data_IF_622831666908
#
_entry.id   IF_622831666908
#
_cell.length_a   1.000
_cell.length_b   1.000
_cell.length_c   1.000
_cell.angle_alpha   90.00
_cell.angle_beta   90.00
_cell.angle_gamma   90.00
#
_symmetry.space_group_name_H-M   'P 1'
#
loop_
_entity.id
_entity.type
_entity.pdbx_description
1 polymer ?
#
# COMPACT_ATOMS: atom_id res chain seq x y z
N UNK A 1 -21.45 -8.54 -23.93
CA UNK A 1 -19.74 -8.61 -24.06
C UNK A 1 -19.17 -7.32 -23.47
N UNK A 2 -18.78 -7.49 -22.56
CA UNK A 2 -17.99 -6.41 -21.82
C UNK A 2 -16.47 -6.30 -22.73
N UNK A 3 -16.74 -4.74 -23.22
CA UNK A 3 -15.28 -4.73 -23.55
C UNK A 3 -14.38 -3.90 -23.31
N UNK A 4 -13.20 -3.94 -23.27
CA UNK A 4 -12.07 -3.15 -22.63
C UNK A 4 -11.35 -2.24 -23.50
N UNK A 5 -11.15 -1.20 -23.23
CA UNK A 5 -10.23 -0.44 -24.22
C UNK A 5 -8.85 -0.61 -23.92
N UNK A 6 -8.24 -1.56 -24.65
CA UNK A 6 -6.75 -1.68 -24.10
C UNK A 6 -5.73 0.01 -25.21
N UNK A 7 -4.72 0.23 -24.30
CA UNK A 7 -3.87 1.51 -24.74
C UNK A 7 -3.34 0.51 -25.96
N UNK A 8 -3.18 1.68 -26.59
CA UNK A 8 -2.41 1.42 -28.27
C UNK A 8 -1.11 0.48 -27.95
N UNK A 9 -0.43 1.03 -27.45
CA UNK A 9 1.40 0.57 -26.96
C UNK A 9 0.65 -0.81 -26.67
N UNK A 10 -0.33 -1.36 -25.48
CA UNK A 10 -0.73 -2.47 -25.63
C UNK A 10 -1.17 -3.60 -26.55
N UNK A 11 -2.14 -2.89 -27.58
CA UNK A 11 -2.99 -3.51 -27.92
C UNK A 11 -2.01 -3.97 -28.93
N UNK A 12 -0.71 -2.92 -29.45
CA UNK A 12 0.15 -3.21 -30.50
C UNK A 12 1.15 -4.47 -30.17
N UNK A 13 1.61 -4.89 -28.50
CA UNK A 13 2.26 -5.72 -28.25
C UNK A 13 1.99 -7.29 -28.27
N UNK A 14 0.42 -7.15 -28.05
CA UNK A 14 -0.28 -8.01 -27.93
C UNK A 14 -0.76 -8.35 -29.52
N UNK A 15 -0.71 -7.89 -31.19
CA UNK A 15 -0.94 -8.11 -31.72
C UNK A 15 -0.12 -8.03 -32.52
N UNK A 16 0.99 -7.89 -32.07
CA UNK A 16 2.43 -8.18 -33.24
C UNK A 16 2.85 -9.82 -32.31
N UNK A 17 2.54 -10.35 -31.12
CA UNK A 17 2.96 -11.78 -30.77
C UNK A 17 1.53 -12.55 -31.26
N UNK A 18 0.29 -11.93 -31.57
CA UNK A 18 -0.55 -13.13 -32.08
C UNK A 18 0.26 -13.15 -33.79
N UNK A 19 0.05 -11.88 -34.58
CA UNK A 19 0.06 -12.37 -36.04
C UNK A 19 1.52 -13.11 -36.27
N UNK A 20 2.30 -13.43 -35.08
CA UNK A 20 3.51 -14.48 -35.28
C UNK A 20 3.12 -15.03 -34.69
N UNK A 21 1.86 -16.19 -34.38
CA UNK A 21 1.34 -17.05 -34.07
C UNK A 21 1.48 -17.80 -33.02
N UNK A 22 1.30 -16.72 -31.65
CA UNK A 22 1.49 -16.84 -30.18
C UNK A 22 0.45 -16.35 -29.60
N UNK A 23 -0.45 -17.12 -28.98
CA UNK A 23 -1.05 -16.45 -28.15
C UNK A 23 -0.99 -15.18 -27.27
N UNK A 24 -1.90 -13.66 -26.89
CA UNK A 24 -1.48 -12.83 -26.41
C UNK A 24 -2.65 -12.35 -25.69
N UNK A 25 -2.90 -11.83 -23.85
CA UNK A 25 -3.69 -11.27 -23.60
C UNK A 25 -3.04 -10.24 -22.41
N UNK A 26 -3.62 -8.98 -22.22
CA UNK A 26 -3.72 -7.90 -21.23
C UNK A 26 -4.20 -9.30 -19.41
N UNK A 27 -3.32 -9.26 -18.40
CA UNK A 27 -3.68 -9.96 -17.64
C UNK A 27 -3.98 -8.90 -16.53
N UNK A 28 -4.85 -9.84 -15.43
CA UNK A 28 -4.33 -9.29 -13.93
C UNK A 28 -5.09 -8.05 -13.63
N UNK A 29 -4.51 -7.04 -12.91
CA UNK A 29 -4.72 -5.47 -12.29
C UNK A 29 -5.83 -5.26 -13.26
N UNK A 30 -5.13 -4.74 -14.69
CA UNK A 30 -6.15 -4.00 -15.51
C UNK A 30 -6.89 -4.46 -15.93
N UNK A 31 -7.13 -6.10 -16.08
CA UNK A 31 -8.21 -5.97 -16.57
C UNK A 31 -9.47 -6.39 -15.73
N UNK A 32 -9.22 -6.55 -14.34
CA UNK A 32 -10.50 -6.10 -13.14
C UNK A 32 -10.42 -4.31 -13.46
N UNK A 33 -9.66 -3.74 -13.06
CA UNK A 33 -9.84 -2.40 -12.92
C UNK A 33 -10.82 -1.82 -14.01
N UNK A 34 -10.61 -2.26 -15.61
CA UNK A 34 -11.04 -2.05 -16.71
C UNK A 34 -12.54 -2.67 -16.41
N UNK A 35 -12.86 -3.53 -16.01
CA UNK A 35 -14.43 -3.80 -15.53
C UNK A 35 -14.76 -3.11 -14.57
N UNK A 36 -13.98 -2.56 -13.93
CA UNK A 36 -14.59 -1.61 -12.72
C UNK A 36 -14.67 -0.27 -12.71
N UNK A 37 -14.55 0.63 -14.18
CA UNK A 37 -14.43 1.18 -14.93
C UNK A 37 -12.99 2.70 -14.02
N UNK A 38 -12.31 1.93 -13.24
CA UNK A 38 -11.38 2.44 -13.02
C UNK A 38 -9.90 2.14 -14.27
N UNK A 39 -9.25 3.43 -14.00
CA UNK A 39 -8.17 3.16 -15.14
C UNK A 39 -7.20 2.83 -13.95
N UNK A 40 -6.74 1.55 -15.02
CA UNK A 40 -5.52 0.99 -14.59
C UNK A 40 -4.01 1.58 -14.24
N UNK A 41 -3.45 1.36 -13.63
CA UNK A 41 -2.05 1.86 -13.59
C UNK A 41 -0.81 1.28 -14.56
N UNK A 42 -0.83 -0.13 -14.49
CA UNK A 42 -0.01 -0.92 -15.03
C UNK A 42 -0.89 -2.00 -15.78
N UNK A 43 -0.21 -2.54 -17.25
CA UNK A 43 -0.55 -3.33 -18.00
C UNK A 43 0.33 -4.22 -18.01
N UNK A 44 0.33 -5.44 -17.96
CA UNK A 44 0.50 -6.82 -17.79
C UNK A 44 0.05 -7.19 -18.86
N UNK A 45 1.03 -8.23 -19.33
CA UNK A 45 0.65 -8.70 -20.90
C UNK A 45 1.44 -10.41 -20.25
N UNK A 46 0.32 -11.74 -20.72
CA UNK A 46 0.74 -12.84 -20.97
C UNK A 46 0.97 -13.12 -22.10
N UNK A 47 1.39 -14.86 -22.58
CA UNK A 47 1.59 -15.14 -23.82
C UNK A 47 2.01 -15.98 -23.95
N UNK A 48 1.73 -16.99 -24.62
CA UNK A 48 2.34 -18.38 -25.25
C UNK A 48 3.77 -18.39 -25.38
N UNK A 49 4.64 -17.32 -26.11
CA UNK A 49 5.64 -16.94 -27.00
C UNK A 49 6.74 -17.40 -25.47
N UNK A 50 7.51 -17.80 -25.86
CA UNK A 50 8.88 -18.01 -24.89
C UNK A 50 9.73 -16.67 -24.79
N UNK A 51 10.43 -16.27 -23.52
CA UNK A 51 10.93 -14.91 -23.75
C UNK A 51 11.84 -14.78 -24.12
N UNK A 52 12.99 -15.65 -24.97
CA UNK A 52 13.53 -15.54 -26.16
C UNK A 52 12.89 -14.87 -27.52
N UNK A 53 11.79 -15.59 -27.96
CA UNK A 53 10.78 -15.29 -28.41
C UNK A 53 9.75 -13.60 -28.37
N UNK A 54 9.92 -13.81 -27.41
CA UNK A 54 9.54 -11.85 -27.12
C UNK A 54 10.59 -11.54 -27.87
N UNK A 55 11.62 -11.87 -27.00
CA UNK A 55 12.84 -10.44 -27.43
C UNK A 55 13.49 -10.21 -29.16
N UNK A 56 12.97 -11.86 -29.79
CA UNK A 56 13.27 -11.85 -31.23
C UNK A 56 11.73 -10.63 -32.20
N UNK A 57 11.15 -10.71 -31.59
CA UNK A 57 9.74 -9.89 -32.12
C UNK A 57 10.25 -8.33 -31.89
N UNK A 58 10.50 -8.08 -30.35
CA UNK A 58 10.45 -6.22 -30.69
C UNK A 58 12.11 -5.79 -30.34
N UNK A 59 11.98 -4.54 -31.05
CA UNK A 59 13.56 -3.97 -30.96
C UNK A 59 13.80 -3.39 -29.48
N UNK A 60 13.15 -3.70 -28.54
CA UNK A 60 13.61 -3.04 -27.58
C UNK A 60 12.98 -3.48 -26.37
N UNK A 61 14.15 -4.72 -25.75
CA UNK A 61 13.47 -5.40 -24.51
C UNK A 61 14.63 -4.77 -23.53
N UNK A 62 14.24 -5.51 -22.50
CA UNK A 62 14.95 -5.55 -21.22
C UNK A 62 14.54 -6.61 -20.30
N UNK A 63 15.71 -7.37 -19.78
CA UNK A 63 15.66 -8.45 -18.59
C UNK A 63 15.24 -8.53 -17.51
N UNK A 64 14.23 -8.06 -17.19
CA UNK A 64 13.07 -7.69 -16.06
C UNK A 64 13.43 -9.34 -14.76
N UNK A 65 13.18 -10.07 -15.49
CA UNK A 65 12.78 -11.56 -14.83
C UNK A 65 12.74 -12.57 -16.02
N UNK A 66 13.53 -12.83 -16.23
CA UNK A 66 13.96 -13.83 -17.46
C UNK A 66 13.75 -14.96 -17.02
N UNK A 67 14.83 -15.28 -16.08
CA UNK A 67 14.29 -16.70 -15.36
C UNK A 67 13.00 -17.07 -14.34
N UNK A 68 11.79 -16.19 -14.56
CA UNK A 68 10.66 -16.25 -14.57
C UNK A 68 9.97 -16.38 -15.70
N UNK A 69 10.21 -16.34 -16.86
CA UNK A 69 9.52 -15.65 -18.00
C UNK A 69 8.93 -14.34 -18.30
N UNK A 70 9.78 -13.20 -17.30
CA UNK A 70 9.00 -12.11 -17.72
C UNK A 70 10.15 -11.42 -18.35
N UNK A 71 10.11 -10.46 -19.56
CA UNK A 71 10.48 -9.98 -20.27
C UNK A 71 10.19 -8.06 -20.34
N UNK A 72 10.58 -6.91 -20.00
CA UNK A 72 10.12 -6.35 -20.69
C UNK A 72 9.99 -5.28 -21.82
N UNK A 73 8.91 -4.87 -22.99
CA UNK A 73 8.87 -4.67 -23.84
C UNK A 73 9.01 -3.18 -23.96
N UNK A 74 9.87 -2.77 -24.27
CA UNK A 74 10.25 -1.13 -24.40
C UNK A 74 9.23 -0.27 -25.48
N UNK A 75 8.83 0.83 -25.49
CA UNK A 75 7.85 1.38 -26.35
C UNK A 75 8.03 2.91 -26.16
N UNK A 76 9.05 3.47 -26.95
CA UNK A 76 9.53 4.89 -26.42
C UNK A 76 10.22 4.89 -24.85
N UNK A 77 9.25 5.69 -24.29
CA UNK A 77 10.09 5.90 -22.73
C UNK A 77 9.04 4.69 -21.78
N UNK A 78 8.09 4.13 -22.41
CA UNK A 78 7.25 3.29 -21.59
C UNK A 78 7.45 1.75 -21.45
N UNK A 79 7.85 1.33 -20.37
CA UNK A 79 8.19 -0.22 -20.26
C UNK A 79 6.91 -1.07 -20.31
N UNK A 80 6.64 -2.71 -20.60
CA UNK A 80 5.46 -3.52 -20.78
C UNK A 80 6.15 -4.36 -20.41
N UNK A 81 5.58 -5.18 -19.08
CA UNK A 81 6.02 -6.54 -18.64
C UNK A 81 5.25 -7.33 -19.27
N UNK A 82 5.58 -8.48 -20.27
CA UNK A 82 5.32 -9.32 -21.02
C UNK A 82 6.07 -10.68 -20.53
N UNK A 83 5.40 -11.59 -19.70
CA UNK A 83 5.73 -12.58 -19.09
C UNK A 83 4.59 -14.10 -19.48
N UNK A 84 5.46 -14.87 -20.07
CA UNK A 84 5.49 -16.61 -20.91
C UNK A 84 4.34 -17.17 -19.26
N UNK A 85 3.63 -17.79 -20.35
CA UNK A 85 2.52 -18.80 -19.38
C UNK A 85 3.71 -19.55 -18.54
N UNK A 86 3.28 -20.00 -17.78
CA UNK A 86 4.15 -20.39 -16.37
C UNK A 86 2.86 -21.37 -15.62
N UNK A 87 3.81 -22.55 -15.24
CA UNK A 87 3.27 -23.67 -14.17
C UNK A 87 4.25 -23.13 -13.15
N UNK A 88 3.85 -22.63 -11.68
CA UNK A 88 4.67 -22.44 -10.52
C UNK A 88 5.02 -23.82 -10.02
N UNK A 89 6.46 -24.38 -9.81
CA UNK A 89 6.87 -25.74 -9.12
C UNK A 89 6.69 -25.35 -7.77
N UNK A 90 6.85 -26.28 -7.07
CA UNK A 90 6.94 -26.08 -5.84
C UNK A 90 7.71 -25.09 -5.00
N UNK A 91 7.21 -24.27 -3.82
CA UNK A 91 7.49 -23.34 -3.40
C UNK A 91 8.45 -24.26 -2.04
N UNK A 92 9.84 -23.61 -1.78
CA UNK A 92 10.42 -23.96 -0.89
C UNK A 92 11.08 -22.44 0.17
N UNK A 93 10.76 -21.54 -0.32
CA UNK A 93 11.26 -19.90 0.75
C UNK A 93 9.80 -19.20 0.76
N UNK A 94 9.25 -20.15 0.45
CA UNK A 94 7.03 -18.88 0.62
C UNK A 94 7.28 -17.60 -0.05
N UNK A 95 8.13 -17.74 -0.86
CA UNK A 95 8.00 -16.76 -2.40
C UNK A 95 8.55 -16.96 -3.90
N UNK A 96 9.33 -17.90 -3.65
CA UNK A 96 9.93 -18.45 -5.42
C UNK A 96 9.56 -19.62 -5.52
N UNK A 97 8.58 -20.16 -6.78
CA UNK A 97 9.08 -21.66 -7.12
C UNK A 97 10.58 -21.81 -7.03
N UNK A 98 11.08 -22.95 -6.77
CA UNK A 98 12.06 -23.81 -6.88
C UNK A 98 12.25 -23.88 -8.52
N UNK A 99 11.20 -24.19 -9.78
CA UNK A 99 11.50 -24.56 -10.42
C UNK A 99 10.19 -23.26 -11.63
N UNK A 100 10.17 -22.79 -12.89
CA UNK A 100 9.13 -22.12 -13.37
C UNK A 100 9.09 -23.34 -14.66
N UNK A 101 7.75 -23.70 -15.13
CA UNK A 101 7.65 -24.90 -16.00
C UNK A 101 6.76 -23.85 -17.01
N UNK A 102 7.71 -23.52 -18.56
CA UNK A 102 6.77 -22.72 -19.12
C UNK A 102 5.41 -23.81 -20.00
N UNK A 103 3.97 -23.09 -20.27
CA UNK A 103 3.00 -23.83 -21.06
C UNK A 103 2.54 -22.85 -21.74
N UNK A 104 1.98 -23.77 -22.70
CA UNK A 104 0.82 -23.17 -23.90
C UNK A 104 -0.47 -22.83 -23.43
N UNK A 105 -0.83 -23.04 -21.96
CA UNK A 105 -1.99 -22.99 -21.74
C UNK A 105 -2.35 -22.44 -20.45
N UNK A 106 -2.95 -20.85 -21.40
CA UNK A 106 -3.69 -19.82 -20.24
C UNK A 106 -4.22 -19.75 -19.15
N UNK A 107 -4.97 -20.84 -19.16
CA UNK A 107 -5.64 -21.72 -18.01
C UNK A 107 -4.72 -22.11 -16.47
N UNK A 108 -3.77 -22.52 -17.15
CA UNK A 108 -2.59 -23.27 -15.46
C UNK A 108 -1.95 -21.59 -15.59
N UNK A 109 -1.72 -20.86 -16.13
CA UNK A 109 -1.05 -19.49 -16.35
C UNK A 109 -2.12 -18.81 -14.82
N UNK A 110 -3.08 -18.61 -15.38
CA UNK A 110 -4.35 -18.07 -14.78
C UNK A 110 -4.60 -18.29 -13.08
N UNK A 111 -4.58 -20.52 -13.12
CA UNK A 111 -4.66 -20.73 -12.21
C UNK A 111 -3.89 -20.78 -11.14
N UNK A 112 -2.72 -20.23 -11.30
CA UNK A 112 -1.17 -20.02 -10.20
C UNK A 112 -1.76 -18.78 -9.49
N UNK A 113 -2.33 -17.81 -9.78
CA UNK A 113 -2.94 -16.41 -9.33
C UNK A 113 -3.52 -16.41 -8.16
N UNK A 114 -3.22 -14.98 -7.25
CA UNK A 114 -3.93 -15.31 -6.42
C UNK A 114 -5.36 -15.09 -5.77
N UNK A 115 -6.15 -14.42 -6.55
CA UNK A 115 -7.49 -14.15 -6.57
C UNK A 115 -8.03 -14.35 -7.97
N UNK A 116 -9.23 -14.48 -7.99
CA UNK A 116 -10.07 -14.64 -9.17
C UNK A 116 -10.40 -13.62 -9.71
N UNK A 117 -10.35 -12.27 -9.29
CA UNK A 117 -10.37 -11.34 -9.51
C UNK A 117 -9.18 -10.46 -10.12
N UNK A 118 -8.40 -11.50 -9.93
CA UNK A 118 -6.83 -11.07 -10.53
C UNK A 118 -6.37 -11.88 -11.70
N UNK A 119 -7.44 -12.86 -11.81
CA UNK A 119 -7.20 -14.52 -12.56
C UNK A 119 -8.58 -14.31 -14.00
N UNK A 120 -8.58 -13.26 -14.84
CA UNK A 120 -8.66 -12.79 -15.97
C UNK A 120 -7.50 -12.01 -17.06
N UNK A 121 -8.37 -12.61 -17.96
CA UNK A 121 -7.59 -12.23 -19.43
C UNK A 121 -8.42 -11.30 -20.33
N UNK A 122 -7.83 -10.76 -21.39
CA UNK A 122 -8.19 -10.25 -22.00
C UNK A 122 -7.61 -10.05 -23.30
N UNK A 123 -7.95 -9.66 -25.08
CA UNK A 123 -7.52 -9.16 -26.18
C UNK A 123 -8.99 -8.84 -26.71
N UNK A 124 -8.74 -8.09 -27.85
CA UNK A 124 -9.73 -7.69 -28.47
C UNK A 124 -10.22 -9.14 -29.47
N UNK A 125 -9.77 -10.02 -29.81
CA UNK A 125 -10.07 -11.33 -30.29
C UNK A 125 -11.34 -11.83 -29.94
N UNK A 126 -10.78 -12.65 -28.71
CA UNK A 126 -11.32 -13.72 -28.20
C UNK A 126 -11.89 -13.09 -26.95
N UNK A 127 -12.32 -11.55 -26.32
CA UNK A 127 -12.95 -10.95 -25.29
C UNK A 127 -12.00 -11.35 -24.05
N UNK A 128 -13.11 -11.13 -22.99
CA UNK A 128 -12.71 -11.72 -21.59
C UNK A 128 -12.46 -13.45 -21.22
N UNK A 129 -11.40 -13.75 -20.67
CA UNK A 129 -11.35 -15.20 -20.28
C UNK A 129 -11.20 -15.48 -19.18
N UNK A 130 -12.08 -16.00 -18.47
CA UNK A 130 -12.28 -16.31 -16.82
C UNK A 130 -12.85 -17.40 -16.59
N UNK A 131 -11.64 -18.27 -16.83
CA UNK A 131 -11.83 -19.56 -15.89
C UNK A 131 -12.22 -19.69 -14.79
N UNK A 132 -12.20 -18.79 -13.88
CA UNK A 132 -12.22 -18.91 -12.33
C UNK A 132 -13.63 -18.00 -11.39
N UNK A 133 -14.11 -17.74 -12.51
CA UNK A 133 -15.51 -17.01 -12.45
C UNK A 133 -15.38 -15.52 -11.50
N UNK A 134 -13.84 -15.11 -11.63
CA UNK A 134 -13.83 -13.64 -11.73
C UNK A 134 -14.61 -12.73 -11.99
N UNK A 135 -15.44 -12.76 -12.93
CA UNK A 135 -16.62 -11.61 -13.03
C UNK A 135 -17.63 -11.60 -12.35
N UNK A 136 -17.87 -12.91 -11.63
CA UNK A 136 -18.93 -13.37 -10.74
C UNK A 136 -18.55 -12.56 -9.57
N UNK A 137 -17.35 -12.93 -8.79
CA UNK A 137 -17.00 -12.30 -7.86
C UNK A 137 -16.94 -10.66 -7.59
N UNK A 138 -16.52 -10.21 -8.96
CA UNK A 138 -16.72 -8.79 -9.08
C UNK A 138 -17.56 -8.27 -8.75
N UNK A 139 -18.94 -8.79 -9.20
CA UNK A 139 -19.97 -8.91 -8.96
C UNK A 139 -20.72 -8.48 -7.57
N UNK A 140 -20.56 -9.88 -7.10
CA UNK A 140 -20.46 -10.09 -5.62
C UNK A 140 -19.68 -9.25 -4.78
N UNK A 141 -18.76 -8.15 -4.99
CA UNK A 141 -18.07 -7.70 -4.38
C UNK A 141 -17.28 -8.75 -3.08
N UNK A 142 -16.49 -9.19 -3.62
CA UNK A 142 -15.49 -10.53 -2.80
C UNK A 142 -14.16 -11.02 -3.34
N UNK A 143 -13.23 -10.94 -2.65
CA UNK A 143 -12.20 -11.46 -2.56
C UNK A 143 -12.27 -12.93 -2.33
N UNK A 144 -11.27 -13.48 -3.52
CA UNK A 144 -11.73 -15.35 -3.08
C UNK A 144 -10.39 -15.67 -3.86
N UNK A 145 -9.94 -16.14 -3.30
CA UNK A 145 -8.75 -17.32 -4.29
C UNK A 145 -8.64 -17.91 -5.26
N UNK A 146 -8.02 -18.43 -5.69
CA UNK A 146 -7.99 -19.07 -7.17
C UNK A 146 -8.01 -20.43 -6.51
N UNK A 147 -8.73 -21.15 -6.93
CA UNK A 147 -8.67 -22.95 -6.02
C UNK A 147 -9.41 -22.91 -4.85
N UNK A 148 -7.97 -23.64 -4.27
CA UNK A 148 -7.99 -23.72 -2.58
C UNK A 148 -7.47 -23.15 -2.21
N UNK A 149 -7.89 -21.39 -1.18
CA UNK A 149 -7.28 -20.75 -0.07
C UNK A 149 -5.95 -21.28 0.43
N UNK A 150 -6.27 -22.56 1.33
CA UNK A 150 -5.01 -23.02 1.69
C UNK A 150 -3.87 -23.03 1.22
N UNK A 151 -3.74 -23.68 0.39
CA UNK A 151 -2.74 -24.13 -1.04
C UNK A 151 -2.32 -22.67 -1.49
N UNK A 152 -3.00 -21.93 -1.89
CA UNK A 152 -2.34 -20.33 -1.87
C UNK A 152 -1.60 -19.80 -1.17
N UNK A 153 -2.33 -19.87 0.18
CA UNK A 153 -1.53 -19.14 1.07
C UNK A 153 -0.41 -19.75 1.61
N UNK A 154 -0.12 -21.33 1.79
CA UNK A 154 0.98 -22.38 1.88
C UNK A 154 2.40 -21.79 0.61
N UNK A 155 1.79 -21.61 -0.34
CA UNK A 155 2.53 -20.85 -1.54
C UNK A 155 3.45 -19.88 -1.37
N UNK A 156 2.46 -18.87 -0.89
CA UNK A 156 3.01 -17.36 -0.41
C UNK A 156 2.25 -16.39 0.37
N UNK A 157 2.26 -16.83 2.02
CA UNK A 157 1.61 -16.14 3.22
C UNK A 157 1.40 -15.09 2.92
N UNK A 158 2.23 -14.06 1.88
CA UNK A 158 2.16 -12.21 1.83
C UNK A 158 0.79 -12.26 0.99
N UNK A 159 0.40 -13.47 0.15
CA UNK A 159 -1.05 -13.20 0.04
C UNK A 159 -2.34 -13.24 0.48
N UNK A 160 -2.05 -13.53 1.78
CA UNK A 160 -2.55 -12.94 2.91
C UNK A 160 -3.13 -11.70 2.74
N UNK A 161 -2.15 -10.85 3.63
CA UNK A 161 -1.75 -9.37 3.36
C UNK A 161 -2.82 -8.52 2.46
N UNK A 162 -2.14 -9.18 1.04
CA UNK A 162 -2.78 -8.93 -0.13
C UNK A 162 -4.32 -9.26 -0.15
N UNK A 163 -4.67 -10.14 0.35
CA UNK A 163 -6.17 -10.28 0.18
C UNK A 163 -6.83 -8.98 1.09
N UNK A 164 -6.29 -8.44 2.41
CA UNK A 164 -6.87 -7.95 3.12
C UNK A 164 -6.38 -6.11 1.90
N UNK A 165 -5.28 -6.27 1.95
CA UNK A 165 -5.27 -4.55 0.82
C UNK A 165 -6.07 -4.60 -0.20
N UNK A 166 -6.36 -5.74 -1.38
CA UNK A 166 -7.32 -5.58 -2.60
C UNK A 166 -8.77 -5.44 -1.64
N UNK A 167 -9.18 -5.90 -0.54
CA UNK A 167 -10.64 -5.80 0.18
C UNK A 167 -10.23 -4.69 0.38
N UNK A 168 -9.58 -3.71 0.96
CA UNK A 168 -9.73 -2.02 1.58
C UNK A 168 -9.67 -1.48 0.17
N UNK A 169 -8.48 -1.46 -0.80
CA UNK A 169 -8.58 -0.59 -2.09
C UNK A 169 -10.02 -0.95 -3.10
N UNK A 170 -10.85 -2.01 -3.08
CA UNK A 170 -12.13 -2.30 -3.69
C UNK A 170 -13.28 -1.80 -2.96
N UNK A 171 -12.92 -2.01 -1.63
CA UNK A 171 -13.97 -2.30 -0.92
C UNK A 171 -15.03 -3.23 -1.13
N UNK A 172 -14.14 -4.27 -0.72
CA UNK A 172 -15.12 -5.42 -1.10
C UNK A 172 -14.99 -6.68 -0.01
N UNK A 173 -15.32 -7.31 0.31
CA UNK A 173 -15.24 -8.31 1.63
C UNK A 173 -14.43 -9.43 1.46
N UNK A 174 -13.85 -10.29 2.12
CA UNK A 174 -13.17 -11.69 1.77
C UNK A 174 -14.53 -12.66 2.03
N UNK A 175 -14.13 -13.74 1.26
CA UNK A 175 -14.72 -14.78 1.10
C UNK A 175 -14.44 -15.94 2.34
N UNK A 176 -15.81 -16.56 2.80
CA UNK A 176 -15.73 -17.08 4.11
C UNK A 176 -14.52 -18.09 4.29
N UNK A 177 -14.26 -18.78 3.13
CA UNK A 177 -13.25 -20.14 2.97
C UNK A 177 -11.77 -19.59 2.82
N UNK A 178 -11.86 -17.99 2.25
CA UNK A 178 -10.45 -17.36 1.69
C UNK A 178 -10.10 -16.91 3.50
N UNK A 179 -10.90 -16.20 3.85
CA UNK A 179 -10.71 -15.59 5.04
C UNK A 179 -10.18 -16.70 6.62
N UNK A 180 -11.26 -17.91 6.58
CA UNK A 180 -10.70 -19.36 7.33
C UNK A 180 -9.50 -19.93 7.01
N UNK A 181 -8.86 -20.12 5.66
CA UNK A 181 -7.42 -20.19 5.63
C UNK A 181 -6.36 -19.08 6.12
N UNK A 182 -6.37 -17.78 5.77
CA UNK A 182 -6.06 -16.65 6.34
C UNK A 182 -5.75 -16.82 7.56
N UNK A 183 -6.75 -16.98 8.19
CA UNK A 183 -6.62 -16.82 9.95
C UNK A 183 -5.41 -18.37 10.19
N UNK A 184 -6.08 -19.37 9.93
CA UNK A 184 -5.03 -20.34 10.01
C UNK A 184 -3.76 -20.43 9.50
N UNK A 185 -2.95 -20.04 8.64
CA UNK A 185 -2.17 -19.42 7.81
C UNK A 185 -1.19 -18.08 8.50
N UNK A 186 -1.70 -17.57 9.09
CA UNK A 186 -1.50 -15.90 9.98
C UNK A 186 -0.35 -16.57 10.33
N UNK A 187 0.31 -17.47 11.23
CA UNK A 187 1.63 -17.69 11.55
C UNK A 187 2.42 -17.54 10.51
N UNK A 188 2.72 -18.44 9.47
CA UNK A 188 3.33 -18.35 8.64
C UNK A 188 3.93 -16.82 7.78
N UNK A 189 3.46 -15.94 8.00
CA UNK A 189 3.69 -14.60 7.83
C UNK A 189 5.26 -14.40 8.56
N UNK A 190 5.46 -14.78 9.64
CA UNK A 190 6.86 -14.83 10.15
C UNK A 190 8.11 -14.70 9.13
N UNK A 191 7.64 -16.00 8.33
CA UNK A 191 8.80 -16.03 6.62
C UNK A 191 8.85 -15.14 5.73
N UNK A 192 7.72 -14.01 6.28
CA UNK A 192 7.84 -13.33 4.99
C UNK A 192 8.82 -11.92 5.08
N UNK A 193 10.23 -11.27 5.14
CA UNK A 193 10.57 -10.55 4.72
C UNK A 193 9.73 -9.04 5.32
N UNK A 194 10.32 -8.33 6.00
CA UNK A 194 9.50 -6.93 6.87
C UNK A 194 9.56 -6.29 5.34
N UNK A 195 9.93 -5.83 4.44
CA UNK A 195 9.93 -4.58 3.29
C UNK A 195 8.69 -5.04 2.15
N UNK A 196 8.52 -7.09 2.06
CA UNK A 196 6.88 -6.97 1.34
C UNK A 196 6.07 -6.89 2.38
N UNK A 197 6.22 -7.70 3.46
CA UNK A 197 5.05 -6.48 4.77
C UNK A 197 4.88 -4.86 4.62
N UNK A 198 5.52 -4.63 4.75
CA UNK A 198 5.43 -2.99 4.88
C UNK A 198 4.82 -2.53 3.56
N UNK A 199 4.89 -3.03 2.04
CA UNK A 199 4.46 -2.63 0.82
C UNK A 199 3.37 -3.25 0.90
N UNK A 200 2.64 -4.03 1.09
CA UNK A 200 1.44 -4.32 1.37
C UNK A 200 0.46 -3.15 2.08
N UNK A 201 1.37 -3.17 3.40
CA UNK A 201 0.29 -2.16 4.46
C UNK A 201 0.20 -1.31 4.28
N UNK A 202 1.50 -0.79 3.62
CA UNK A 202 1.56 1.10 2.77
C UNK A 202 0.69 0.83 2.03
N UNK A 203 0.23 0.26 1.22
CA UNK A 203 -0.74 -0.12 0.10
C UNK A 203 -2.22 0.00 0.70
N UNK A 204 -2.22 -0.14 1.97
CA UNK A 204 -3.53 -0.49 2.68
C UNK A 204 -3.75 0.82 3.04
N UNK A 205 -3.13 1.04 4.21
CA UNK A 205 -2.97 2.33 4.85
C UNK A 205 -3.34 3.45 3.95
N UNK A 206 -3.11 3.59 2.50
CA UNK A 206 -3.42 4.25 1.64
C UNK A 206 -4.34 4.35 0.45
N UNK A 207 -5.07 3.24 0.87
CA UNK A 207 -6.21 2.59 0.19
C UNK A 207 -7.74 3.67 0.65
N UNK A 208 -8.68 4.17 -0.43
CA UNK A 208 -9.82 4.55 -0.21
C UNK A 208 -10.78 4.09 1.21
N UNK A 209 -10.58 3.09 1.39
CA UNK A 209 -10.44 2.05 2.62
C UNK A 209 -9.79 1.85 3.94
N UNK A 210 -9.06 2.50 4.35
CA UNK A 210 -8.06 2.67 5.17
C UNK A 210 -8.34 1.77 6.14
N UNK A 211 -9.41 1.74 7.06
CA UNK A 211 -10.15 1.32 8.05
C UNK A 211 -10.12 -0.23 7.98
N UNK A 212 -10.19 -0.59 6.95
CA UNK A 212 -10.32 -2.30 6.77
C UNK A 212 -8.54 -2.80 7.03
N UNK A 213 -8.01 -2.02 7.94
CA UNK A 213 -6.82 -2.59 8.33
C UNK A 213 -7.42 -3.20 9.93
N UNK A 214 -8.47 -3.22 10.16
CA UNK A 214 -9.26 -3.55 11.18
C UNK A 214 -9.34 -5.26 10.83
N UNK A 215 -9.60 -5.81 9.77
CA UNK A 215 -9.36 -7.25 9.14
C UNK A 215 -8.06 -8.04 9.40
N UNK A 216 -7.13 -6.86 8.87
CA UNK A 216 -5.67 -7.71 9.62
C UNK A 216 -5.43 -8.12 11.17
N UNK A 217 -6.51 -7.14 11.75
CA UNK A 217 -6.99 -7.63 13.28
C UNK A 217 -7.40 -9.08 13.79
N UNK A 218 -8.87 -8.62 12.67
CA UNK A 218 -9.81 -10.48 12.94
C UNK A 218 -9.13 -11.56 12.11
N UNK A 219 -7.91 -11.45 11.38
CA UNK A 219 -7.77 -12.63 10.95
C UNK A 219 -6.51 -12.98 11.76
N UNK A 220 -6.07 -12.27 12.75
CA UNK A 220 -4.76 -12.99 13.98
C UNK A 220 -3.68 -12.28 13.30
N UNK A 221 -3.80 -11.52 11.89
CA UNK A 221 -2.41 -11.12 11.72
C UNK A 221 -1.74 -9.82 12.20
N UNK A 222 -2.39 -9.29 13.22
CA UNK A 222 -1.76 -8.16 13.79
C UNK A 222 -0.59 -8.81 14.91
N UNK A 223 -0.65 -9.93 15.48
CA UNK A 223 0.19 -10.12 16.43
C UNK A 223 1.13 -10.63 15.64
N UNK A 224 1.48 -10.86 14.46
CA UNK A 224 3.36 -11.24 13.78
C UNK A 224 3.80 -9.78 13.33
N UNK A 225 2.84 -9.10 12.85
CA UNK A 225 3.22 -7.70 11.90
C UNK A 225 3.96 -6.56 12.82
N UNK A 226 2.69 -6.76 13.87
CA UNK A 226 3.14 -5.38 15.04
C UNK A 226 2.24 -6.06 15.90
N UNK A 227 2.86 -6.92 17.16
CA UNK A 227 3.50 -8.00 18.41
C UNK A 227 2.67 -6.60 19.36
N UNK A 228 3.03 -5.53 19.21
CA UNK A 228 2.67 -4.44 20.44
C UNK A 228 0.94 -3.93 20.31
N UNK A 229 0.69 -3.97 18.70
CA UNK A 229 -1.05 -4.12 18.85
C UNK A 229 -1.86 -4.99 18.98
N UNK A 230 -1.48 -6.10 19.59
CA UNK A 230 -1.89 -7.85 19.52
C UNK A 230 -3.24 -7.54 20.50
N UNK A 231 -3.19 -7.03 21.70
CA UNK A 231 -4.30 -6.66 22.68
C UNK A 231 -4.74 -5.26 23.09
N UNK A 232 -4.94 -4.68 21.80
CA UNK A 232 -5.61 -3.21 22.06
C UNK A 232 -7.07 -3.88 22.10
N UNK A 233 -7.89 -2.95 23.12
CA UNK A 233 -9.27 -3.20 23.60
C UNK A 233 -10.23 -2.43 22.42
N UNK A 234 -11.29 -3.12 21.95
CA UNK A 234 -12.07 -2.40 21.06
C UNK A 234 -12.29 -1.22 21.07
N UNK A 235 -12.19 -0.34 21.82
CA UNK A 235 -12.42 0.99 22.05
C UNK A 235 -11.59 1.83 21.27
N UNK A 236 -10.21 1.58 21.90
CA UNK A 236 -8.53 1.46 21.00
C UNK A 236 -8.83 1.54 19.54
N UNK A 237 -9.02 0.14 19.55
CA UNK A 237 -9.20 -0.40 17.83
C UNK A 237 -9.97 0.66 16.82
N UNK A 238 -11.41 0.85 17.45
CA UNK A 238 -12.41 1.88 16.91
C UNK A 238 -12.21 3.21 16.72
N UNK A 239 -11.16 3.92 17.94
CA UNK A 239 -9.95 5.03 17.92
C UNK A 239 -9.08 4.92 16.63
N UNK A 240 -8.80 3.89 16.34
CA UNK A 240 -7.59 3.87 15.41
C UNK A 240 -7.89 3.88 14.14
N UNK A 241 -9.26 2.74 13.97
CA UNK A 241 -10.20 3.43 12.57
C UNK A 241 -10.71 4.82 12.49
N UNK A 242 -11.26 5.09 13.26
CA UNK A 242 -11.47 6.63 13.00
C UNK A 242 -10.38 7.64 12.38
N UNK A 243 -9.60 7.51 13.28
CA UNK A 243 -8.57 8.39 12.94
C UNK A 243 -7.71 7.88 11.69
N UNK A 244 -7.27 7.02 11.47
CA UNK A 244 -7.11 6.57 9.89
C UNK A 244 -7.73 7.01 8.75
N UNK A 245 -9.08 6.72 9.14
CA UNK A 245 -10.08 7.11 7.97
C UNK A 245 -10.11 8.91 7.97
N UNK A 246 -9.71 10.18 9.46
CA UNK A 246 -9.89 10.82 8.88
C UNK A 246 -8.52 11.66 8.77
N UNK A 247 -7.10 11.34 8.65
CA UNK A 247 -6.09 11.64 8.45
C UNK A 247 -5.68 11.91 6.68
N UNK A 248 -5.38 12.55 6.27
CA UNK A 248 -4.54 12.55 4.95
C UNK A 248 -3.78 11.27 4.60
N UNK A 249 -4.17 11.03 3.39
CA UNK A 249 -3.60 9.94 3.01
C UNK A 249 -2.04 10.07 2.31
N UNK A 250 -1.26 10.27 3.41
CA UNK A 250 0.01 10.23 3.30
C UNK A 250 0.82 9.40 4.43
N UNK A 251 1.81 8.68 4.38
CA UNK A 251 2.02 7.39 5.00
C UNK A 251 2.67 7.85 6.32
N UNK A 252 3.51 9.07 6.93
CA UNK A 252 3.46 9.38 8.48
C UNK A 252 2.33 9.53 8.98
N UNK A 253 1.63 10.04 8.81
CA UNK A 253 -0.01 10.68 8.99
C UNK A 253 -0.69 9.27 9.71
N UNK A 254 -0.71 8.37 7.89
CA UNK A 254 -1.68 6.85 8.62
C UNK A 254 -0.62 5.52 9.90
N UNK A 255 0.40 6.14 9.61
CA UNK A 255 1.47 5.31 10.71
C UNK A 255 1.03 6.09 11.69
N UNK A 256 1.36 7.51 12.12
CA UNK A 256 1.10 7.58 13.49
C UNK A 256 -0.36 7.51 13.99
N UNK A 257 -2.08 7.64 12.95
CA UNK A 257 -2.85 7.28 12.95
C UNK A 257 -3.07 5.74 14.14
N UNK A 258 -2.45 5.03 12.77
CA UNK A 258 -2.76 3.62 13.36
C UNK A 258 -1.69 3.28 14.73
N UNK A 259 -0.76 4.05 15.10
CA UNK A 259 0.43 3.70 16.48
C UNK A 259 -0.07 5.18 17.61
N UNK A 260 -1.62 5.72 17.32
CA UNK A 260 -1.66 6.43 18.12
C UNK A 260 -1.62 5.69 20.04
N UNK A 261 -1.89 4.48 19.70
CA UNK A 261 -2.57 4.26 21.41
C UNK A 261 -0.83 3.42 21.87
N UNK A 262 0.37 3.76 20.88
CA UNK A 262 1.58 3.88 22.02
C UNK A 262 2.46 4.91 22.25
N UNK A 263 3.44 4.98 22.95
CA UNK A 263 4.48 5.99 22.50
C UNK A 263 5.13 6.04 21.18
N UNK A 264 6.27 7.28 21.20
CA UNK A 264 6.74 7.82 20.06
C UNK A 264 7.88 6.79 19.96
N UNK A 265 8.55 6.48 20.92
CA UNK A 265 9.74 5.38 20.68
C UNK A 265 9.33 3.97 20.50
N UNK A 266 8.26 3.48 20.68
CA UNK A 266 7.78 2.43 20.73
C UNK A 266 6.84 2.35 19.10
N UNK A 267 6.60 3.35 18.87
CA UNK A 267 5.90 3.68 17.09
C UNK A 267 7.15 3.47 16.74
N UNK A 268 8.46 4.63 16.77
CA UNK A 268 9.50 4.56 16.10
C UNK A 268 9.95 3.09 16.32
N UNK A 269 10.13 2.61 16.98
CA UNK A 269 10.77 0.98 17.22
C UNK A 269 9.83 -0.04 15.95
N UNK A 270 8.74 0.12 15.94
CA UNK A 270 7.57 -0.31 14.90
C UNK A 270 8.34 -0.03 13.88
N UNK A 271 8.16 1.20 13.52
CA UNK A 271 8.11 1.47 11.69
C UNK A 271 10.11 1.40 11.29
N UNK A 272 10.83 1.20 12.53
CA UNK A 272 12.11 0.81 12.02
C UNK A 272 12.12 -0.98 11.89
N UNK A 273 11.55 -1.47 12.84
CA UNK A 273 11.17 -3.36 12.79
C UNK A 273 10.37 -3.78 11.22
N UNK A 274 9.69 -2.94 10.71
CA UNK A 274 8.93 -2.65 9.93
C UNK A 274 9.77 -2.28 7.85
N UNK A 275 10.71 -2.15 8.22
CA UNK A 275 11.92 -0.87 7.25
C UNK A 275 11.26 -0.80 6.62
N UNK A 276 10.37 0.75 7.28
CA UNK A 276 10.37 1.96 6.77
C UNK A 276 11.54 2.84 6.18
N UNK A 277 11.31 3.68 5.47
CA UNK A 277 12.37 4.66 5.24
C UNK A 277 12.50 5.99 6.56
N UNK A 278 13.64 6.21 7.21
CA UNK A 278 13.81 6.87 8.10
C UNK A 278 13.07 8.74 8.19
N UNK A 279 12.80 9.11 6.62
CA UNK A 279 11.71 9.88 6.85
C UNK A 279 10.17 9.73 7.44
N UNK A 280 9.93 8.86 6.53
CA UNK A 280 8.59 8.27 7.41
C UNK A 280 8.67 7.99 8.51
N UNK A 281 9.91 7.31 9.47
CA UNK A 281 9.83 6.75 10.90
C UNK A 281 9.62 8.08 11.63
N UNK A 282 10.68 9.44 11.41
CA UNK A 282 11.07 10.18 12.41
C UNK A 282 9.22 11.24 12.43
N UNK A 283 8.98 11.67 10.90
CA UNK A 283 7.63 11.93 11.03
C UNK A 283 6.55 11.84 11.92
N UNK A 284 6.21 10.16 11.97
CA UNK A 284 5.14 9.34 12.34
C UNK A 284 5.34 9.48 14.06
N UNK A 285 6.64 8.89 14.41
CA UNK A 285 6.89 8.89 15.72
C UNK A 285 6.75 10.57 16.20
N UNK A 286 7.27 11.79 15.73
CA UNK A 286 7.23 12.97 15.62
C UNK A 286 5.35 13.06 16.05
N UNK A 287 4.77 12.95 15.07
CA UNK A 287 3.41 12.92 15.10
C UNK A 287 2.82 12.27 16.09
N UNK A 288 3.33 10.66 16.73
CA UNK A 288 2.64 10.22 18.01
C UNK A 288 3.38 10.84 19.19
N UNK A 289 4.31 11.90 19.09
CA UNK A 289 4.95 12.29 20.23
C UNK A 289 3.76 13.41 20.50
N UNK A 290 3.32 14.29 19.71
CA UNK A 290 2.56 15.59 19.74
C UNK A 290 1.33 15.26 19.42
N UNK A 291 1.03 13.78 19.46
CA UNK A 291 -0.58 13.30 19.16
C UNK A 291 -1.31 14.16 20.91
N UNK A 292 -2.75 14.38 20.47
CA UNK A 292 -3.66 15.38 21.81
C UNK A 292 -2.67 16.03 22.64
N UNK A 293 -1.60 16.95 22.06
CA UNK A 293 -1.41 17.89 23.03
C UNK A 293 -2.31 19.23 23.17
N UNK A 294 -2.01 19.92 24.35
CA UNK A 294 -3.05 21.13 24.41
C UNK A 294 -2.65 21.80 23.41
N UNK A 295 -3.43 22.67 22.58
CA UNK A 295 -3.27 24.03 21.37
C UNK A 295 -2.86 24.92 22.47
N UNK A 296 -1.72 25.79 21.73
CA UNK A 296 -1.35 26.99 22.24
C UNK A 296 -1.91 27.96 21.19
N UNK A 297 -2.05 29.53 22.11
CA UNK A 297 -2.79 29.88 21.03
C UNK A 297 -2.59 31.84 21.28
N UNK A 298 -1.00 31.50 22.21
CA UNK A 298 -0.25 33.00 22.25
C UNK A 298 0.62 33.05 20.93
N UNK A 299 0.81 33.85 20.63
CA UNK A 299 2.40 34.33 19.50
C UNK A 299 3.72 33.63 20.36
N UNK A 300 3.94 34.23 21.39
CA UNK A 300 5.34 33.61 22.14
C UNK A 300 5.29 32.20 22.24
N UNK A 301 4.02 31.62 22.70
CA UNK A 301 4.31 30.08 22.63
C UNK A 301 4.14 29.15 21.56
N UNK A 302 3.64 29.75 20.19
CA UNK A 302 3.45 29.26 19.24
C UNK A 302 5.01 29.31 18.82
N UNK A 303 5.61 30.43 18.67
CA UNK A 303 7.09 30.19 18.53
C UNK A 303 8.15 29.28 18.94
N UNK A 304 7.94 29.48 20.18
CA UNK A 304 8.45 28.25 21.36
C UNK A 304 8.01 26.59 21.11
N UNK A 305 6.60 26.85 20.44
CA UNK A 305 6.69 25.58 19.87
C UNK A 305 7.37 25.36 18.66
N UNK A 306 7.37 26.12 17.47
CA UNK A 306 7.93 25.94 16.22
C UNK A 306 9.25 25.89 16.41
N UNK A 307 9.88 25.76 17.29
CA UNK A 307 11.62 26.00 17.81
C UNK A 307 11.49 24.89 18.35
N UNK A 308 10.77 23.97 19.10
CA UNK A 308 11.18 22.88 19.67
C UNK A 308 10.43 21.71 18.29
N UNK A 309 9.31 22.03 17.46
CA UNK A 309 8.95 20.80 16.87
C UNK A 309 9.85 21.07 15.32
N UNK A 310 10.52 21.89 14.86
CA UNK A 310 10.81 22.52 13.75
C UNK A 310 9.69 23.20 12.64
N UNK A 311 10.18 24.24 12.36
CA UNK A 311 9.34 25.30 11.10
C UNK A 311 8.58 24.06 10.14
N UNK A 312 9.38 23.58 9.30
CA UNK A 312 8.63 22.27 8.65
C UNK A 312 7.55 21.31 9.16
N UNK A 313 7.73 20.61 10.21
CA UNK A 313 6.83 19.99 11.05
C UNK A 313 6.04 20.91 11.47
N UNK A 314 5.68 22.16 11.97
CA UNK A 314 5.41 22.51 13.12
C UNK A 314 3.19 22.74 12.35
N UNK A 315 2.97 22.79 11.07
CA UNK A 315 2.09 23.01 10.36
C UNK A 315 1.60 21.53 10.32
N UNK A 316 2.04 20.74 9.87
CA UNK A 316 1.84 19.16 10.12
C UNK A 316 1.36 19.07 11.04
N UNK A 317 2.09 18.65 12.36
CA UNK A 317 1.55 18.31 13.70
C UNK A 317 0.24 18.87 13.52
N UNK A 318 0.31 20.42 13.82
CA UNK A 318 -1.33 20.70 14.59
C UNK A 318 -2.23 20.49 12.95
N UNK A 319 -1.75 20.29 11.92
CA UNK A 319 -2.93 20.04 10.78
C UNK A 319 -3.55 18.14 11.22
N UNK A 320 -2.76 17.65 11.14
CA UNK A 320 -2.89 16.30 12.12
C UNK A 320 -3.46 16.21 13.55
N UNK A 321 -3.19 17.10 14.21
CA UNK A 321 -3.89 16.85 15.57
C UNK A 321 -5.67 17.43 15.41
N UNK A 322 -5.80 18.57 14.36
CA UNK A 322 -7.06 19.07 13.86
C UNK A 322 -7.70 17.81 12.90
N UNK A 323 -7.24 16.94 12.54
CA UNK A 323 -7.97 15.87 11.23
C UNK A 323 -8.61 15.05 12.46
N UNK A 324 -8.18 14.58 13.98
CA UNK A 324 -8.53 13.72 14.66
C UNK A 324 -8.82 13.85 15.92
N UNK A 325 -8.91 15.50 16.40
CA UNK A 325 -9.26 15.67 17.44
C UNK A 325 -10.93 15.77 17.26
N UNK A 326 -11.37 15.98 18.71
CA UNK A 326 -12.89 16.22 18.77
C UNK A 326 -13.39 17.50 18.92
N UNK A 327 -14.37 18.00 18.51
CA UNK A 327 -15.18 19.47 18.52
C UNK A 327 -14.26 20.17 19.68
N UNK A 328 -14.41 19.94 20.65
CA UNK A 328 -14.00 20.36 22.19
C UNK A 328 -12.48 21.19 21.61
N UNK A 329 -11.61 20.61 21.22
CA UNK A 329 -10.22 20.78 20.74
C UNK A 329 -9.92 22.07 19.32
N UNK A 330 -10.77 21.36 18.14
CA UNK A 330 -10.76 21.85 17.28
C UNK A 330 -10.35 23.00 17.00
N UNK A 331 -11.24 24.30 17.86
CA UNK A 331 -11.03 25.46 17.58
C UNK A 331 -9.25 26.06 18.10
N UNK A 332 -9.23 25.29 18.83
CA UNK A 332 -8.14 26.01 19.80
C UNK A 332 -6.72 25.40 18.65
N UNK A 333 -6.98 24.48 18.30
CA UNK A 333 -5.84 24.07 17.58
C UNK A 333 -5.81 24.52 15.67
N UNK A 334 -7.54 25.24 15.59
CA UNK A 334 -7.27 25.93 14.20
C UNK A 334 -7.20 27.09 14.22
N UNK A 335 -7.22 28.18 15.72
CA UNK A 335 -5.98 29.04 16.37
C UNK A 335 -4.65 29.17 16.63
N UNK A 336 -4.49 28.17 16.96
CA UNK A 336 -2.95 27.08 16.85
C UNK A 336 -2.67 27.46 15.15
N UNK A 337 -2.95 26.86 14.61
CA UNK A 337 -2.59 26.96 13.18
C UNK A 337 -2.87 28.27 12.24
N UNK A 338 -3.53 29.16 12.71
CA UNK A 338 -3.53 30.76 12.00
C UNK A 338 -2.55 31.34 12.70
N UNK A 339 -2.16 30.94 14.00
CA UNK A 339 -0.64 31.92 14.23
C UNK A 339 0.56 31.08 13.81
N UNK A 340 0.63 29.54 13.83
CA UNK A 340 1.81 29.27 12.86
C UNK A 340 2.25 29.64 11.83
N UNK A 341 1.09 29.87 11.05
CA UNK A 341 0.68 30.24 8.89
C UNK A 341 1.36 32.29 9.78
N UNK A 342 1.27 32.78 10.41
CA UNK A 342 1.56 33.98 10.51
C UNK A 342 2.66 34.40 10.90
N UNK A 343 3.03 33.42 11.83
CA UNK A 343 4.73 33.65 12.44
C UNK A 343 5.48 32.96 11.54
N UNK A 344 5.01 32.00 10.70
CA UNK A 344 6.33 31.48 9.50
C UNK A 344 6.27 33.03 8.00
N UNK A 345 5.08 33.22 7.96
CA UNK A 345 5.51 34.26 7.06
C UNK A 345 6.02 35.63 7.04
N UNK A 346 6.72 35.97 8.64
CA UNK A 346 6.92 37.11 9.01
C UNK A 346 8.64 36.89 8.98
N UNK A 347 8.80 35.44 8.48
CA UNK A 347 10.14 35.23 9.31
C UNK A 347 10.71 34.84 10.26
N UNK A 348 10.13 35.27 11.71
CA UNK A 348 10.13 35.32 12.59
C UNK A 348 10.12 34.06 14.10
N UNK A 349 10.60 32.76 13.38
CA UNK A 349 10.37 31.75 13.76
C UNK A 349 11.50 31.79 15.22
N UNK A 350 12.75 32.22 15.04
CA UNK A 350 13.43 32.03 16.05
C UNK A 350 12.86 33.18 17.17
N UNK A 351 13.15 32.69 18.34
CA UNK A 351 12.69 33.19 19.73
C UNK A 351 13.88 33.82 20.32
N UNK A 352 14.69 35.23 20.06
CA UNK A 352 15.48 35.93 20.02
C UNK A 352 15.47 35.93 21.73
N UNK A 353 15.81 34.07 22.15
CA UNK A 353 16.26 34.79 23.67
C UNK A 353 17.31 35.24 24.49
N UNK A 354 17.55 36.81 23.59
CA UNK A 354 18.91 37.62 23.90
C UNK A 354 18.20 38.66 23.59
N UNK A 355 17.62 39.53 24.89
CA UNK A 355 17.80 40.92 25.62
C UNK A 355 17.00 40.85 26.40
N UNK A 356 17.19 40.33 27.64
CA UNK A 356 16.76 41.32 28.70
C UNK A 356 18.12 41.02 29.93
N UNK A 357 19.66 40.69 30.07
CA UNK A 357 19.85 40.58 30.77
C UNK A 357 21.40 41.26 31.13
N UNK A 358 21.60 42.54 30.15
CA UNK A 358 22.64 43.35 30.07
C UNK A 358 22.33 44.78 30.17
N UNK A 359 21.20 45.21 31.17
CA UNK A 359 21.22 46.39 31.47
C UNK A 359 21.16 46.48 33.01
N UNK A 360 21.93 46.02 33.62
CA UNK A 360 22.02 46.37 35.06
C UNK A 360 23.22 46.28 35.85
N UNK A 361 24.59 46.36 35.06
CA UNK A 361 26.02 46.63 36.24
C UNK A 361 26.45 47.94 35.22
N UNK A 362 25.71 49.05 35.80
CA UNK A 362 26.67 50.14 35.76
C UNK A 362 26.56 51.73 36.29
N UNK A 363 26.53 51.48 37.98
CA UNK A 363 26.92 52.78 38.55
C UNK A 363 27.04 52.44 39.98
N UNK A 364 27.87 52.53 40.51
CA UNK A 364 28.20 53.15 41.58
C UNK A 364 29.89 53.19 41.58
N UNK A 365 30.51 54.43 41.45
CA UNK A 365 31.83 55.25 42.52
C UNK A 365 32.67 55.19 41.43
#
# INVERSE_FOLDING_TARGET
MVRIELPKDVRHIINVLMENGYEAYAVGGCVRDSILGRTPGDWDITTSALPMQVKALFRRTVDTGIQHGTVTVMLGKNGYEVTTYRIDGKYEDSRHPKSVEFTFNLVEDLKRRDFTINAMAYNDEHGIVDAFDGMGDLKRRIIRCVGKAHDRFDEDALRILRAVRFSAQLGFGIEDDTAKAARELAPTLVKISRERIHTELNKLLLSGNPDYFSVVYDLGVMKIIIPELENIDAHKLDKIKHFIKKTSAVLPERYAALLSCVDADTAGRILKGLKLDNATILMAAKLVKYYNMNPVVSEAAVRHYINEVGENDALRIVDFNISICGSELNKGYTDMRKICVMVKERGDCTCLLYTSDAADDGESV
#
